data_IF_375496983010
#
_entry.id   IF_375496983010
#
_cell.length_a   1.000
_cell.length_b   1.000
_cell.length_c   1.000
_cell.angle_alpha   90.00
_cell.angle_beta   90.00
_cell.angle_gamma   90.00
#
_symmetry.space_group_name_H-M   'P 1'
#
loop_
_entity.id
_entity.type
_entity.pdbx_description
1 polymer ?
#
# COMPACT_ATOMS: atom_id res chain seq x y z
N UNK A 1 -28.04 9.05 36.16
CA UNK A 1 -28.10 7.82 37.34
C UNK A 1 -28.58 6.79 36.15
N UNK A 2 -27.64 5.78 36.43
CA UNK A 2 -28.09 4.19 35.86
C UNK A 2 -26.89 3.51 35.92
N UNK A 3 -26.73 2.79 37.07
CA UNK A 3 -25.32 2.02 36.91
C UNK A 3 -25.42 0.63 36.31
N UNK A 4 -24.41 0.28 35.51
CA UNK A 4 -24.52 -1.10 35.05
C UNK A 4 -23.12 -1.87 36.08
N UNK A 5 -23.33 -2.58 35.78
CA UNK A 5 -22.76 -3.87 37.00
C UNK A 5 -21.54 -4.85 36.00
N UNK A 6 -20.56 -4.36 36.72
CA UNK A 6 -19.13 -5.65 36.47
C UNK A 6 -19.70 -7.15 36.77
N UNK A 7 -19.75 -7.60 36.05
CA UNK A 7 -19.58 -9.42 36.33
C UNK A 7 -18.11 -10.05 36.29
N UNK A 8 -17.27 -10.20 36.82
CA UNK A 8 -15.95 -10.50 37.23
C UNK A 8 -16.52 -12.30 37.24
N UNK A 9 -15.35 -13.06 36.59
CA UNK A 9 -15.48 -14.69 36.42
C UNK A 9 -14.11 -14.76 36.95
N UNK A 10 -14.63 -15.78 38.52
CA UNK A 10 -13.48 -16.68 38.76
C UNK A 10 -12.95 -17.65 38.28
N UNK A 11 -12.04 -17.98 37.98
CA UNK A 11 -11.20 -18.93 37.59
C UNK A 11 -10.44 -19.81 38.80
N UNK A 12 -10.72 -20.65 39.36
CA UNK A 12 -10.44 -21.63 40.23
C UNK A 12 -9.15 -22.24 39.93
N UNK A 13 -8.11 -22.47 40.47
CA UNK A 13 -7.11 -23.03 40.57
C UNK A 13 -7.12 -23.92 41.28
N UNK A 14 -7.29 -25.92 40.58
CA UNK A 14 -7.50 -27.19 41.40
C UNK A 14 -5.42 -27.67 41.71
N UNK A 15 -5.11 -27.25 42.74
CA UNK A 15 -3.96 -27.90 43.02
C UNK A 15 -4.29 -29.68 43.31
N UNK A 16 -3.04 -30.50 42.17
CA UNK A 16 -3.31 -31.88 42.83
C UNK A 16 -1.71 -32.31 43.53
N UNK A 17 -2.10 -32.55 44.05
CA UNK A 17 -0.76 -33.03 45.70
C UNK A 17 -0.59 -34.67 45.03
N UNK A 18 0.79 -35.31 44.80
CA UNK A 18 1.49 -36.12 44.57
C UNK A 18 1.78 -36.23 45.98
N UNK A 19 1.72 -37.77 46.52
CA UNK A 19 2.45 -38.51 47.87
C UNK A 19 3.66 -39.30 47.16
N UNK A 20 4.38 -38.89 48.31
CA UNK A 20 6.00 -39.71 47.77
C UNK A 20 5.47 -41.02 49.25
N UNK A 21 5.73 -42.09 48.54
CA UNK A 21 5.56 -43.59 49.39
C UNK A 21 7.27 -44.34 49.28
N UNK A 22 7.96 -43.91 50.80
CA UNK A 22 9.15 -44.07 50.55
C UNK A 22 8.75 -46.24 51.82
N UNK A 23 9.50 -46.78 51.06
CA UNK A 23 10.01 -48.55 52.16
C UNK A 23 11.17 -49.07 51.22
N UNK A 24 11.49 -49.13 51.59
CA UNK A 24 12.31 -49.86 52.96
C UNK A 24 12.77 -51.01 52.86
N UNK A 25 14.02 -51.73 53.19
CA UNK A 25 14.46 -52.77 53.55
C UNK A 25 14.73 -54.11 53.36
N UNK A 26 15.39 -54.49 53.23
CA UNK A 26 16.74 -55.44 53.47
C UNK A 26 16.48 -56.79 53.23
N UNK A 27 17.69 -57.94 53.22
CA UNK A 27 17.51 -59.38 53.00
C UNK A 27 18.95 -59.78 52.48
N UNK A 28 20.03 -59.62 52.85
CA UNK A 28 21.27 -60.51 52.78
C UNK A 28 21.36 -61.48 52.40
N UNK A 29 21.60 -62.20 51.27
CA UNK A 29 22.29 -63.91 51.19
C UNK A 29 22.88 -63.80 50.33
N UNK A 30 24.54 -64.32 50.27
CA UNK A 30 25.43 -65.08 49.73
C UNK A 30 26.12 -66.09 49.68
N UNK A 31 25.97 -66.43 48.38
CA UNK A 31 26.26 -68.05 47.97
C UNK A 31 27.05 -67.98 46.71
N UNK A 32 28.08 -68.38 46.46
CA UNK A 32 29.34 -68.27 45.18
C UNK A 32 29.15 -69.45 44.51
N UNK A 33 29.31 -69.24 42.95
CA UNK A 33 29.59 -70.25 42.04
C UNK A 33 29.65 -69.77 40.82
N UNK A 34 30.81 -69.99 40.14
CA UNK A 34 30.90 -70.08 39.12
C UNK A 34 30.50 -69.27 37.27
N UNK A 35 31.26 -69.39 36.94
CA UNK A 35 31.71 -69.46 35.27
C UNK A 35 30.52 -69.13 34.36
N UNK A 36 30.71 -68.17 33.46
CA UNK A 36 30.34 -67.88 32.06
C UNK A 36 30.51 -66.34 31.75
N UNK A 37 31.79 -66.31 31.16
CA UNK A 37 31.66 -64.96 30.10
C UNK A 37 30.65 -65.01 29.04
N UNK A 38 29.84 -63.68 28.88
CA UNK A 38 29.60 -63.17 27.47
C UNK A 38 29.53 -61.67 27.22
N UNK A 39 30.42 -60.95 27.12
CA UNK A 39 30.86 -59.82 27.36
C UNK A 39 29.45 -59.41 26.36
N UNK A 40 28.59 -58.85 27.33
CA UNK A 40 27.68 -57.68 26.38
C UNK A 40 28.55 -56.59 26.26
N UNK A 41 29.18 -56.18 24.69
CA UNK A 41 29.41 -54.95 24.56
C UNK A 41 28.27 -54.04 24.54
N UNK A 42 27.66 -53.33 25.20
CA UNK A 42 27.55 -52.33 25.32
C UNK A 42 27.96 -51.42 24.48
N UNK A 43 27.63 -51.51 23.19
CA UNK A 43 27.99 -50.04 22.64
C UNK A 43 27.62 -49.06 22.69
N UNK A 44 28.20 -48.00 23.30
CA UNK A 44 27.76 -46.99 24.28
C UNK A 44 27.28 -46.19 22.43
N UNK A 45 26.56 -46.00 22.58
CA UNK A 45 25.70 -44.84 21.35
C UNK A 45 26.25 -43.25 21.13
N UNK A 46 27.19 -43.51 19.98
CA UNK A 46 28.06 -42.41 19.93
C UNK A 46 26.63 -40.64 20.57
N UNK A 47 26.99 -40.20 21.06
CA UNK A 47 26.19 -39.10 21.64
C UNK A 47 26.19 -38.39 19.84
N UNK A 48 24.57 -37.71 19.60
CA UNK A 48 24.53 -36.79 19.04
C UNK A 48 25.01 -35.52 18.76
N UNK A 49 25.72 -34.98 17.54
CA UNK A 49 26.95 -34.13 17.32
C UNK A 49 26.06 -32.81 17.78
N UNK A 50 26.73 -31.66 18.65
CA UNK A 50 26.41 -30.54 18.72
C UNK A 50 25.84 -29.85 17.47
N UNK A 51 24.84 -28.96 18.05
CA UNK A 51 23.91 -28.26 16.60
C UNK A 51 25.15 -27.05 16.06
N UNK A 52 24.65 -27.25 15.02
CA UNK A 52 25.87 -25.93 14.39
C UNK A 52 24.92 -24.63 13.95
N UNK A 53 24.60 -23.32 14.77
CA UNK A 53 24.32 -22.32 14.12
C UNK A 53 25.16 -21.22 13.28
N UNK A 54 25.03 -21.19 12.17
CA UNK A 54 24.99 -19.85 11.19
C UNK A 54 24.37 -18.97 10.71
N UNK A 55 24.86 -17.66 10.54
CA UNK A 55 23.99 -16.71 9.99
C UNK A 55 24.64 -16.22 9.02
N UNK A 56 24.38 -15.35 7.83
CA UNK A 56 24.75 -14.85 6.66
C UNK A 56 25.27 -13.22 7.01
N UNK A 57 25.10 -13.39 8.15
CA UNK A 57 26.10 -11.32 8.58
C UNK A 57 26.81 -11.88 9.85
N UNK A 58 28.30 -11.59 9.66
CA UNK A 58 28.93 -11.85 10.36
C UNK A 58 28.92 -11.13 11.60
N UNK A 59 29.39 -11.73 12.61
CA UNK A 59 29.55 -10.82 14.10
C UNK A 59 30.78 -9.76 14.17
N UNK A 60 30.16 -8.67 14.30
CA UNK A 60 30.88 -7.15 14.02
C UNK A 60 30.75 -6.38 13.11
N UNK A 61 30.20 -7.00 11.93
CA UNK A 61 30.30 -6.54 10.65
C UNK A 61 29.34 -5.09 10.67
N UNK A 62 30.37 -4.34 9.84
CA UNK A 62 29.83 -2.83 9.31
C UNK A 62 29.61 -2.66 8.09
N UNK A 63 28.86 -1.70 7.73
CA UNK A 63 28.35 -1.49 6.10
C UNK A 63 27.12 -2.34 5.80
N UNK A 64 26.84 -3.11 6.80
CA UNK A 64 25.80 -4.17 5.90
C UNK A 64 24.10 -3.57 5.26
N UNK A 65 24.40 -4.18 4.20
CA UNK A 65 23.18 -3.14 3.65
C UNK A 65 21.84 -3.42 4.28
N UNK A 66 20.80 -2.36 3.55
CA UNK A 66 19.76 -2.15 4.48
C UNK A 66 18.65 -3.22 3.80
N UNK A 67 19.06 -3.55 2.65
CA UNK A 67 17.74 -4.53 2.14
C UNK A 67 18.47 -6.25 2.28
N UNK A 68 19.60 -6.33 3.13
CA UNK A 68 20.61 -7.62 3.55
C UNK A 68 19.29 -8.18 4.19
N UNK A 69 18.74 -9.15 3.68
CA UNK A 69 17.78 -10.39 4.17
C UNK A 69 18.64 -11.60 5.43
N UNK A 70 18.29 -11.00 6.52
CA UNK A 70 19.29 -12.33 7.02
C UNK A 70 18.56 -13.50 7.54
N UNK A 71 19.64 -14.28 7.33
CA UNK A 71 19.11 -15.70 7.30
C UNK A 71 20.25 -16.16 8.70
N UNK A 72 19.17 -17.48 8.98
CA UNK A 72 19.99 -17.51 10.44
C UNK A 72 19.83 -19.53 9.43
N UNK A 73 20.84 -20.61 9.63
CA UNK A 73 20.52 -21.55 9.55
C UNK A 73 21.28 -22.41 10.68
N UNK A 74 20.58 -23.58 11.14
CA UNK A 74 21.19 -25.27 11.86
C UNK A 74 21.70 -26.37 10.99
N UNK A 75 22.82 -26.47 11.28
CA UNK A 75 22.99 -28.59 10.86
C UNK A 75 22.96 -28.80 12.26
N UNK A 76 22.76 -29.80 11.80
CA UNK A 76 22.82 -31.28 13.11
C UNK A 76 21.98 -30.89 14.00
N UNK A 77 21.01 -30.00 13.99
CA UNK A 77 19.99 -29.61 14.70
C UNK A 77 18.57 -28.82 14.23
N UNK A 78 17.46 -28.47 15.34
CA UNK A 78 16.81 -27.43 14.75
C UNK A 78 16.36 -26.17 15.60
N UNK A 79 16.35 -25.05 15.11
CA UNK A 79 15.63 -23.69 15.65
C UNK A 79 14.59 -24.11 16.09
N UNK A 80 15.43 -23.60 17.39
CA UNK A 80 13.73 -23.19 18.38
C UNK A 80 13.81 -22.09 18.72
N UNK A 81 14.32 -20.99 18.45
CA UNK A 81 14.50 -19.46 19.07
C UNK A 81 15.20 -18.70 17.84
N UNK A 82 14.95 -17.94 17.05
CA UNK A 82 15.80 -16.71 16.32
C UNK A 82 15.07 -15.24 16.58
N UNK A 83 16.01 -14.43 16.95
CA UNK A 83 15.36 -12.81 17.39
C UNK A 83 16.38 -11.91 16.94
N UNK A 84 16.05 -11.13 15.64
CA UNK A 84 16.77 -10.42 15.50
C UNK A 84 16.40 -8.81 15.89
N UNK A 85 17.18 -7.65 16.37
CA UNK A 85 16.60 -6.53 17.39
C UNK A 85 17.34 -5.66 17.02
N UNK A 86 17.05 -4.19 17.39
CA UNK A 86 17.92 -3.15 17.76
C UNK A 86 17.29 -2.65 18.69
N UNK A 87 17.73 -1.37 18.93
CA UNK A 87 17.09 -0.23 19.56
C UNK A 87 15.49 -0.16 19.44
N UNK A 88 15.26 0.41 18.11
CA UNK A 88 14.16 0.27 17.55
C UNK A 88 12.78 -0.74 17.75
N UNK A 89 13.37 -1.81 17.68
CA UNK A 89 12.72 -2.80 18.18
C UNK A 89 13.28 -4.28 17.32
N UNK A 90 11.84 -5.06 17.05
CA UNK A 90 12.23 -6.44 16.79
C UNK A 90 11.88 -6.70 15.15
N UNK A 91 12.98 -7.40 14.15
CA UNK A 91 12.39 -7.74 13.03
C UNK A 91 12.12 -8.48 12.96
N UNK A 92 10.77 -8.45 11.93
CA UNK A 92 9.99 -10.21 12.13
C UNK A 92 10.64 -10.96 11.23
N UNK A 93 10.47 -12.19 11.12
CA UNK A 93 11.19 -13.43 10.73
C UNK A 93 10.52 -14.56 10.90
N UNK A 94 10.37 -15.79 9.87
CA UNK A 94 9.89 -16.94 9.99
C UNK A 94 11.09 -17.89 9.91
N UNK A 95 10.87 -18.99 11.14
CA UNK A 95 11.56 -20.38 10.88
C UNK A 95 10.46 -21.38 9.95
N UNK A 96 11.44 -21.89 8.82
CA UNK A 96 10.92 -22.65 7.97
C UNK A 96 12.11 -24.24 7.39
N UNK A 97 10.90 -25.09 7.09
CA UNK A 97 11.63 -25.96 6.61
C UNK A 97 12.01 -26.78 7.71
N UNK A 98 11.28 -27.74 8.73
CA UNK A 98 11.26 -28.33 9.71
C UNK A 98 12.54 -27.98 11.17
N UNK A 99 12.52 -26.48 10.98
CA UNK A 99 13.38 -25.96 11.77
C UNK A 99 15.03 -25.59 11.53
N UNK A 100 14.73 -25.88 10.36
CA UNK A 100 16.62 -26.03 9.88
C UNK A 100 16.97 -24.29 9.33
N UNK A 101 16.00 -23.35 9.29
CA UNK A 101 16.30 -22.00 8.47
C UNK A 101 15.77 -20.73 9.01
N UNK A 102 15.83 -19.78 9.28
CA UNK A 102 15.22 -18.65 9.69
C UNK A 102 15.50 -17.76 8.94
N UNK A 103 14.43 -16.56 8.24
CA UNK A 103 14.51 -15.93 7.35
C UNK A 103 14.07 -14.80 7.98
N UNK A 104 14.70 -13.43 8.11
CA UNK A 104 13.96 -12.16 7.97
C UNK A 104 12.81 -11.86 6.85
N UNK A 105 11.58 -11.09 7.31
CA UNK A 105 10.52 -10.59 6.62
C UNK A 105 10.15 -9.19 6.36
N UNK A 106 11.11 -8.26 7.01
CA UNK A 106 11.39 -6.87 6.81
C UNK A 106 12.51 -6.24 6.77
N UNK A 107 13.22 -5.50 5.97
CA UNK A 107 14.39 -4.47 5.64
C UNK A 107 14.52 -3.81 7.21
N UNK A 108 16.06 -3.50 6.88
CA UNK A 108 16.38 -3.05 8.30
C UNK A 108 16.50 -1.26 8.22
N UNK A 109 16.66 -1.03 9.27
CA UNK A 109 16.96 0.34 9.44
C UNK A 109 18.68 1.19 8.92
N UNK A 110 18.73 2.04 8.31
CA UNK A 110 20.19 2.66 7.93
C UNK A 110 20.79 3.04 9.44
N UNK A 111 22.07 2.51 9.34
CA UNK A 111 22.59 3.11 10.51
C UNK A 111 22.50 2.71 11.77
N UNK A 112 22.18 1.44 11.45
CA UNK A 112 21.50 0.74 12.87
C UNK A 112 22.03 -0.93 13.28
N UNK A 113 22.25 -0.73 14.59
CA UNK A 113 23.38 -1.63 15.27
C UNK A 113 22.01 -2.66 15.44
N UNK A 114 22.45 -3.77 15.11
CA UNK A 114 21.20 -5.14 14.97
C UNK A 114 21.89 -6.27 16.02
N UNK A 115 21.23 -7.18 16.90
CA UNK A 115 21.56 -8.28 17.32
C UNK A 115 20.86 -9.62 17.23
N UNK A 116 21.44 -10.64 16.44
CA UNK A 116 20.62 -12.12 16.16
C UNK A 116 21.34 -12.78 17.36
N UNK A 117 19.90 -13.31 17.77
CA UNK A 117 19.90 -14.58 18.46
C UNK A 117 19.56 -15.95 18.58
N UNK A 118 20.15 -16.69 17.90
CA UNK A 118 19.36 -17.79 18.06
C UNK A 118 19.64 -19.06 18.58
N UNK A 119 18.76 -19.88 18.73
CA UNK A 119 18.88 -21.03 19.86
C UNK A 119 18.54 -22.13 18.79
N UNK A 120 19.49 -23.21 18.74
CA UNK A 120 19.06 -24.78 18.35
C UNK A 120 19.11 -25.51 19.37
N UNK A 121 18.33 -27.06 19.03
CA UNK A 121 18.70 -28.20 19.68
C UNK A 121 19.33 -29.39 18.83
N UNK A 122 20.06 -30.50 18.90
CA UNK A 122 19.97 -31.12 18.47
C UNK A 122 19.18 -32.16 18.74
N UNK A 123 19.53 -33.29 17.75
CA UNK A 123 18.47 -34.76 18.64
C UNK A 123 18.43 -35.45 19.72
N UNK A 124 19.49 -35.29 21.25
CA UNK A 124 19.10 -35.52 22.46
C UNK A 124 18.52 -34.35 23.13
N UNK A 125 18.74 -33.13 22.02
CA UNK A 125 17.75 -31.94 22.89
C UNK A 125 18.42 -31.03 23.99
N UNK A 126 19.93 -31.32 23.32
CA UNK A 126 21.32 -30.61 23.76
C UNK A 126 21.00 -28.85 22.81
N UNK A 127 20.83 -27.73 23.70
CA UNK A 127 20.72 -26.49 23.40
C UNK A 127 21.94 -26.10 23.27
N UNK A 128 22.18 -25.20 21.79
CA UNK A 128 23.71 -24.72 21.11
C UNK A 128 22.75 -22.83 21.07
N UNK A 129 23.69 -21.51 21.84
CA UNK A 129 23.33 -20.67 21.06
C UNK A 129 24.14 -19.98 20.85
N UNK A 130 23.85 -19.18 19.60
CA UNK A 130 24.83 -18.04 18.97
C UNK A 130 24.09 -16.33 19.22
N UNK A 131 25.03 -15.79 19.64
CA UNK A 131 24.53 -14.10 19.80
C UNK A 131 25.66 -13.90 18.37
N UNK A 132 25.47 -12.73 17.95
CA UNK A 132 26.29 -12.12 16.89
C UNK A 132 25.58 -10.66 16.29
N UNK A 133 26.35 -9.43 16.08
CA UNK A 133 25.75 -8.37 16.02
C UNK A 133 26.08 -7.80 14.67
N UNK A 134 25.36 -7.21 14.06
CA UNK A 134 26.38 -5.75 12.99
C UNK A 134 25.69 -4.41 13.01
N UNK A 135 26.23 -3.86 12.02
CA UNK A 135 25.83 -2.40 11.91
C UNK A 135 25.22 -2.17 10.54
N UNK A 136 24.43 -1.33 10.20
CA UNK A 136 23.53 -1.10 8.82
C UNK A 136 24.61 -0.08 8.15
N UNK A 137 24.53 0.29 6.87
CA UNK A 137 24.76 1.21 6.22
C UNK A 137 24.07 2.62 6.61
N UNK A 138 24.96 3.59 7.06
CA UNK A 138 24.17 4.89 7.22
C UNK A 138 23.91 5.40 5.53
N UNK A 139 22.19 5.48 5.47
CA UNK A 139 22.61 6.42 4.41
C UNK A 139 21.86 7.74 4.53
N UNK A 140 22.02 8.57 3.30
CA UNK A 140 21.63 9.94 3.44
C UNK A 140 20.15 10.06 3.25
N UNK A 141 19.06 11.39 3.19
CA UNK A 141 18.08 11.61 2.61
C UNK A 141 18.34 11.35 1.19
N UNK A 142 18.93 11.87 0.84
CA UNK A 142 19.72 11.76 -1.04
C UNK A 142 19.29 10.48 -1.51
N UNK A 143 19.69 9.50 -0.45
CA UNK A 143 19.59 7.98 -0.78
C UNK A 143 18.48 6.98 -0.54
N UNK A 144 17.17 8.18 0.03
CA UNK A 144 15.91 7.59 0.30
C UNK A 144 14.77 8.07 -0.37
N UNK A 145 13.99 7.35 -0.77
CA UNK A 145 12.79 8.01 -1.15
C UNK A 145 11.61 7.21 -0.44
N UNK A 146 10.96 8.16 -0.47
CA UNK A 146 9.75 8.34 0.37
C UNK A 146 8.47 7.98 -0.25
N UNK A 147 7.93 7.23 0.13
CA UNK A 147 6.22 6.77 -0.48
C UNK A 147 5.00 7.86 0.16
N UNK A 148 4.42 8.65 -0.94
CA UNK A 148 3.18 9.17 -0.49
C UNK A 148 2.30 8.97 -1.42
N UNK A 149 0.68 8.63 -0.46
CA UNK A 149 -0.09 7.64 -1.11
C UNK A 149 -1.46 8.65 -1.03
N UNK A 150 -2.18 8.34 -2.45
CA UNK A 150 -3.55 9.51 -2.21
C UNK A 150 -4.31 7.89 -2.66
N UNK A 151 -5.52 7.74 -1.78
CA UNK A 151 -6.18 8.50 -1.06
C UNK A 151 -5.34 8.36 0.52
N UNK A 152 -6.13 9.38 0.97
CA UNK A 152 -5.17 9.91 2.36
C UNK A 152 -5.80 8.62 3.37
N UNK A 153 -5.54 8.27 4.55
CA UNK A 153 -5.86 7.56 5.68
C UNK A 153 -7.34 8.23 6.05
N UNK A 154 -8.18 7.30 5.89
CA UNK A 154 -9.58 7.23 6.20
C UNK A 154 -10.39 8.51 5.20
N UNK A 155 -9.73 8.50 4.18
CA UNK A 155 -10.94 9.65 3.24
C UNK A 155 -11.63 8.24 2.95
N UNK A 156 -12.99 8.60 2.06
CA UNK A 156 -14.20 8.83 1.57
C UNK A 156 -14.13 9.12 0.16
N UNK A 157 -13.57 8.27 -0.89
CA UNK A 157 -13.65 8.77 -2.05
C UNK A 157 -14.70 8.43 -3.07
N UNK A 158 -14.95 8.62 -4.70
CA UNK A 158 -15.53 7.85 -5.55
C UNK A 158 -14.84 6.99 -6.32
N UNK A 159 -16.12 6.09 -6.99
CA UNK A 159 -15.61 4.86 -7.56
C UNK A 159 -14.57 4.95 -8.63
N UNK A 160 -14.23 6.28 -9.02
CA UNK A 160 -13.52 6.31 -10.44
C UNK A 160 -11.68 6.47 -9.53
N UNK A 161 -11.21 6.52 -8.32
CA UNK A 161 -10.30 6.72 -7.75
C UNK A 161 -8.98 5.58 -7.78
N UNK A 162 -7.96 5.96 -8.56
CA UNK A 162 -7.27 5.13 -8.37
C UNK A 162 -6.71 5.45 -6.88
N UNK A 163 -5.85 4.31 -6.55
CA UNK A 163 -4.77 4.37 -5.80
C UNK A 163 -3.13 5.18 -6.52
N UNK A 164 -2.73 6.39 -5.98
CA UNK A 164 -1.41 6.82 -6.88
C UNK A 164 -0.22 6.70 -4.95
N UNK A 165 0.97 6.11 -6.07
CA UNK A 165 2.01 6.31 -4.95
C UNK A 165 2.99 7.48 -5.51
N UNK A 166 3.21 8.17 -4.61
CA UNK A 166 4.35 9.04 -5.64
C UNK A 166 5.40 8.64 -4.51
N UNK A 167 6.38 9.17 -5.03
CA UNK A 167 8.37 8.26 -4.86
C UNK A 167 8.68 9.67 -5.35
N UNK A 168 9.39 10.74 -3.88
CA UNK A 168 10.61 12.05 -3.99
C UNK A 168 11.73 11.76 -4.89
N UNK A 169 11.87 10.41 -4.72
CA UNK A 169 13.20 10.03 -5.48
C UNK A 169 12.92 8.56 -6.71
N UNK A 170 13.82 8.77 -7.53
CA UNK A 170 13.16 7.85 -8.73
C UNK A 170 13.66 6.33 -8.35
N UNK A 171 12.21 5.32 -8.81
CA UNK A 171 12.78 4.41 -8.39
C UNK A 171 12.78 3.25 -9.86
N UNK A 172 13.96 3.12 -10.33
CA UNK A 172 14.66 2.45 -11.00
C UNK A 172 14.22 1.09 -11.21
N UNK A 173 14.24 0.53 -9.56
CA UNK A 173 14.11 -1.27 -9.62
C UNK A 173 12.72 -0.92 -9.85
N UNK A 174 11.98 -0.97 -9.81
CA UNK A 174 10.58 -0.91 -9.93
C UNK A 174 9.60 -2.47 -9.47
N UNK A 175 10.22 -2.95 -10.31
CA UNK A 175 9.54 -4.72 -9.63
C UNK A 175 10.40 -5.23 -8.55
N UNK A 176 11.17 -4.49 -7.74
CA UNK A 176 11.53 -4.70 -6.24
C UNK A 176 10.71 -4.09 -5.56
N UNK A 177 10.44 -2.87 -5.74
CA UNK A 177 9.25 -2.18 -5.17
C UNK A 177 7.78 -2.50 -5.68
N UNK A 178 7.33 -2.97 -6.21
CA UNK A 178 5.92 -3.35 -6.85
C UNK A 178 5.56 -4.45 -6.00
N UNK A 179 6.55 -5.42 -5.81
CA UNK A 179 6.48 -6.27 -4.95
C UNK A 179 6.01 -6.48 -3.66
N UNK A 180 6.77 -5.62 -3.22
CA UNK A 180 5.78 -4.94 -1.87
C UNK A 180 5.35 -4.16 -1.66
N UNK A 181 4.44 -3.84 -2.69
CA UNK A 181 3.28 -2.70 -2.84
C UNK A 181 1.83 -3.18 -3.11
N UNK A 182 1.27 -3.57 -1.69
CA UNK A 182 -0.17 -4.05 -2.11
C UNK A 182 -1.34 -3.84 -1.71
N UNK A 183 -2.58 -4.07 -2.65
CA UNK A 183 -3.97 -3.32 -2.67
C UNK A 183 -4.69 -4.23 -2.04
N UNK A 184 -5.43 -4.58 -1.11
CA UNK A 184 -6.66 -5.07 -0.79
C UNK A 184 -7.94 -4.65 -0.59
N UNK A 185 -9.13 -5.11 -1.24
CA UNK A 185 -10.14 -4.28 -0.83
C UNK A 185 -11.64 -5.95 -0.47
N UNK A 186 -11.99 -5.17 0.46
CA UNK A 186 -14.07 -5.62 0.69
C UNK A 186 -15.01 -5.09 0.19
N UNK A 187 -15.57 -5.97 -0.58
CA UNK A 187 -15.57 -6.95 -1.35
C UNK A 187 -14.26 -6.72 -2.21
N UNK A 188 -13.80 -8.21 -2.87
CA UNK A 188 -12.43 -8.34 -3.07
C UNK A 188 -12.62 -7.68 -4.79
N UNK A 189 -11.69 -7.00 -5.03
CA UNK A 189 -12.01 -6.62 -6.64
C UNK A 189 -10.22 -6.74 -7.09
N UNK A 190 -10.12 -7.85 -8.20
CA UNK A 190 -9.31 -7.78 -8.73
C UNK A 190 -8.40 -6.64 -9.62
N UNK A 191 -7.51 -5.82 -9.33
CA UNK A 191 -6.00 -5.01 -9.97
C UNK A 191 -5.25 -5.21 -10.63
N UNK A 192 -4.67 -4.23 -11.13
CA UNK A 192 -3.12 -4.33 -11.85
C UNK A 192 -2.42 -2.87 -10.67
N UNK A 193 -0.76 -2.71 -11.00
CA UNK A 193 -0.26 -1.39 -10.92
C UNK A 193 -0.21 -0.67 -12.04
N UNK A 194 0.27 -0.03 -12.07
CA UNK A 194 0.42 0.82 -13.58
C UNK A 194 2.04 2.18 -13.32
N UNK A 195 3.17 1.78 -13.62
CA UNK A 195 3.92 2.83 -14.15
C UNK A 195 3.73 4.06 -14.32
N UNK A 196 3.58 5.05 -14.33
CA UNK A 196 3.01 6.46 -14.97
C UNK A 196 4.52 6.60 -15.39
N UNK A 197 5.41 6.77 -14.37
CA UNK A 197 6.95 7.42 -14.19
C UNK A 197 7.74 6.35 -13.65
N UNK A 198 8.99 7.00 -13.54
CA UNK A 198 10.10 6.34 -12.28
C UNK A 198 9.60 7.14 -10.77
N UNK A 199 8.44 7.80 -10.92
CA UNK A 199 8.50 8.24 -9.44
C UNK A 199 6.87 8.41 -9.06
N UNK A 200 6.09 7.80 -10.32
CA UNK A 200 4.61 7.53 -9.95
C UNK A 200 3.90 6.43 -10.49
N UNK A 201 3.23 5.47 -9.50
CA UNK A 201 3.21 3.85 -9.78
C UNK A 201 0.94 4.20 -9.23
N UNK A 202 0.56 3.87 -10.25
CA UNK A 202 -1.04 3.69 -9.88
C UNK A 202 -1.63 2.77 -9.67
N UNK A 203 -2.27 2.12 -9.08
CA UNK A 203 -3.32 0.95 -9.14
C UNK A 203 -4.75 1.11 -9.10
N UNK A 204 -5.62 0.08 -10.18
CA UNK A 204 -6.88 0.46 -10.28
C UNK A 204 -7.59 -1.07 -10.14
N UNK A 205 -8.80 -1.58 -9.91
CA UNK A 205 -9.30 -2.83 -10.31
C UNK A 205 -9.60 -2.40 -11.92
N UNK A 206 -9.77 -3.75 -12.32
CA UNK A 206 -10.42 -3.66 -13.93
C UNK A 206 -11.62 -2.55 -14.21
N UNK A 207 -12.49 -2.77 -13.99
CA UNK A 207 -13.50 -2.22 -13.43
C UNK A 207 -13.80 -0.87 -12.80
N UNK A 208 -14.49 0.30 -12.21
CA UNK A 208 -14.50 1.03 -11.43
C UNK A 208 -15.44 0.60 -10.13
N UNK A 209 -14.81 0.96 -8.84
CA UNK A 209 -15.12 0.56 -7.58
C UNK A 209 -16.50 0.29 -7.24
N UNK A 210 -16.59 -0.81 -6.77
CA UNK A 210 -18.11 -1.28 -5.86
C UNK A 210 -17.94 0.43 -5.06
N UNK A 211 -19.18 0.73 -4.84
CA UNK A 211 -19.64 1.30 -3.83
C UNK A 211 -20.00 0.53 -2.58
N UNK A 212 -18.71 1.43 -1.10
CA UNK A 212 -19.05 0.82 0.02
C UNK A 212 -17.70 -0.28 0.19
N UNK A 213 -16.60 -0.02 -0.77
CA UNK A 213 -15.94 -1.31 -0.64
C UNK A 213 -15.13 -0.16 0.02
N UNK A 214 -14.28 -0.66 1.10
CA UNK A 214 -12.96 -0.91 1.90
C UNK A 214 -11.80 -0.82 1.32
N UNK A 215 -10.99 -0.36 1.42
CA UNK A 215 -9.65 -0.59 0.58
C UNK A 215 -8.32 -0.54 1.80
N UNK A 216 -7.32 -1.36 1.51
CA UNK A 216 -6.39 -1.35 2.65
C UNK A 216 -4.87 -1.26 1.46
N UNK A 217 -4.43 -0.19 1.66
CA UNK A 217 -3.07 -0.27 0.31
C UNK A 217 -1.62 -0.26 1.82
N UNK A 218 -0.41 -1.38 1.24
CA UNK A 218 0.46 -1.34 2.15
C UNK A 218 1.62 -1.26 0.61
N UNK A 219 2.54 -0.16 1.02
CA UNK A 219 3.62 -0.27 0.41
C UNK A 219 4.67 -0.35 1.21
N UNK A 220 5.24 -1.94 1.95
CA UNK A 220 6.09 -2.01 2.80
C UNK A 220 7.29 -2.20 2.12
N UNK A 221 8.06 -0.65 1.83
CA UNK A 221 9.27 -0.47 1.11
C UNK A 221 10.45 -0.35 2.48
N UNK A 222 10.37 -0.15 3.29
CA UNK A 222 11.65 0.07 4.51
C UNK A 222 13.01 -0.65 4.11
N UNK A 223 13.93 0.25 3.15
CA UNK A 223 15.19 -0.96 3.27
C UNK A 223 15.10 -1.34 1.91
N UNK A 224 14.01 -1.45 1.51
CA UNK A 224 13.79 -1.96 -0.22
C UNK A 224 14.75 -1.30 -1.53
N UNK A 225 15.29 -2.17 -1.90
CA UNK A 225 16.70 -1.43 -2.77
C UNK A 225 15.58 -0.62 -3.97
N UNK A 226 15.50 0.45 -4.34
CA UNK A 226 15.07 1.24 -5.56
C UNK A 226 15.65 1.25 -7.24
N UNK A 227 16.92 0.85 -6.63
CA UNK A 227 18.09 0.90 -7.76
C UNK A 227 18.96 2.08 -7.51
N UNK A 228 19.97 2.09 -8.21
CA UNK A 228 20.58 3.29 -8.05
C UNK A 228 21.36 3.67 -6.83
N UNK A 229 21.46 2.64 -6.38
CA UNK A 229 21.89 3.07 -4.50
C UNK A 229 20.72 3.86 -3.55
N UNK A 230 19.53 4.04 -4.13
CA UNK A 230 18.06 4.65 -3.12
C UNK A 230 17.64 3.31 -2.90
N UNK A 231 16.87 3.61 -1.51
CA UNK A 231 16.41 2.80 -0.98
C UNK A 231 14.93 3.23 0.03
N UNK A 232 14.17 2.46 -0.12
CA UNK A 232 12.43 2.67 0.24
C UNK A 232 13.31 3.26 2.13
N UNK A 233 12.54 4.89 2.40
CA UNK A 233 12.74 5.26 3.97
C UNK A 233 12.06 4.36 4.44
N UNK A 234 10.52 4.13 4.36
CA UNK A 234 9.65 3.69 5.70
C UNK A 234 8.59 3.36 4.85
N UNK A 235 7.83 1.74 5.70
CA UNK A 235 6.74 1.29 5.53
C UNK A 235 5.68 2.38 5.06
N UNK A 236 5.05 2.35 4.18
CA UNK A 236 3.90 3.15 4.29
C UNK A 236 2.06 2.35 4.61
N UNK A 237 1.48 2.69 5.44
CA UNK A 237 -0.26 1.57 4.87
C UNK A 237 -1.36 2.96 5.05
N UNK A 238 -2.08 2.87 4.30
CA UNK A 238 -3.39 3.68 4.14
C UNK A 238 -4.49 2.68 3.94
N UNK A 239 -5.71 3.00 4.87
CA UNK A 239 -6.77 2.40 4.68
C UNK A 239 -8.11 3.37 4.58
N UNK A 240 -8.91 3.64 2.98
CA UNK A 240 -9.75 4.61 3.04
C UNK A 240 -11.11 3.72 2.57
N UNK A 241 -12.05 4.08 1.89
CA UNK A 241 -13.49 3.96 1.67
C UNK A 241 -14.24 4.56 -0.10
N UNK A 242 -14.54 3.69 -0.33
CA UNK A 242 -15.13 3.85 -2.04
C UNK A 242 -16.62 4.15 -1.57
N UNK A 243 -17.35 5.38 -1.53
CA UNK A 243 -18.33 6.42 -1.27
C UNK A 243 -19.76 5.73 -2.46
N UNK A 244 -20.67 6.34 -2.16
CA UNK A 244 -21.62 5.94 -3.17
C UNK A 244 -21.18 6.12 -4.72
N UNK A 245 -21.82 5.55 -5.62
CA UNK A 245 -20.87 5.50 -7.46
C UNK A 245 -21.80 7.02 -8.05
N UNK A 246 -20.95 7.86 -8.04
CA UNK A 246 -21.31 8.98 -8.56
C UNK A 246 -20.37 8.93 -10.29
N UNK A 247 -21.81 8.72 -10.87
CA UNK A 247 -20.70 9.15 -12.78
C UNK A 247 -21.46 9.99 -13.10
N UNK A 248 -20.93 10.57 -14.04
CA UNK A 248 -21.11 12.14 -14.42
C UNK A 248 -20.78 11.71 -16.15
N UNK A 249 -21.86 11.87 -16.66
CA UNK A 249 -22.38 11.39 -18.35
C UNK A 249 -22.07 13.08 -19.22
N UNK A 250 -21.22 13.32 -19.76
CA UNK A 250 -21.47 14.85 -20.56
C UNK A 250 -20.91 14.85 -22.09
N UNK A 251 -22.02 15.02 -22.61
CA UNK A 251 -22.28 15.40 -24.03
C UNK A 251 -22.13 16.69 -24.78
N UNK A 252 -20.86 16.82 -25.12
CA UNK A 252 -20.79 18.47 -25.62
C UNK A 252 -21.55 18.63 -26.64
N UNK A 253 -21.59 17.42 -27.60
CA UNK A 253 -22.73 17.80 -28.74
C UNK A 253 -24.37 18.27 -27.95
N UNK A 254 -24.82 17.77 -27.06
CA UNK A 254 -25.81 18.07 -26.77
C UNK A 254 -26.07 18.77 -25.76
N UNK A 255 -24.83 19.64 -25.38
CA UNK A 255 -24.86 20.32 -24.25
C UNK A 255 -25.31 20.20 -22.86
N UNK A 256 -25.32 18.65 -22.65
CA UNK A 256 -25.72 18.56 -21.35
C UNK A 256 -25.12 17.43 -20.36
N UNK A 257 -25.29 17.41 -19.16
CA UNK A 257 -24.53 16.57 -17.90
C UNK A 257 -25.41 15.72 -18.00
N UNK A 258 -25.42 14.27 -17.86
CA UNK A 258 -26.32 13.77 -16.80
C UNK A 258 -25.33 13.03 -15.51
N UNK A 259 -26.12 13.38 -14.15
CA UNK A 259 -25.49 13.14 -13.50
C UNK A 259 -26.47 11.82 -12.40
N UNK A 260 -25.55 10.44 -12.49
CA UNK A 260 -26.01 9.57 -11.98
C UNK A 260 -25.40 9.69 -10.54
N UNK A 261 -26.12 8.41 -9.28
CA UNK A 261 -25.82 8.37 -7.99
C UNK A 261 -26.12 6.36 -8.38
N UNK A 262 -25.40 5.46 -8.05
CA UNK A 262 -25.57 4.14 -7.89
C UNK A 262 -26.47 4.00 -9.00
N UNK A 263 -26.00 4.39 -10.32
CA UNK A 263 -26.89 3.73 -11.54
C UNK A 263 -28.07 4.13 -11.68
N UNK A 264 -28.96 5.39 -10.88
CA UNK A 264 -30.19 6.04 -10.79
C UNK A 264 -29.67 7.50 -11.28
N UNK A 265 -30.58 7.85 -12.73
CA UNK A 265 -30.23 9.11 -12.99
C UNK A 265 -30.97 10.37 -11.78
N UNK A 266 -30.43 11.17 -11.62
CA UNK A 266 -30.67 12.39 -10.42
C UNK A 266 -31.73 13.48 -10.94
N UNK A 267 -30.38 13.94 -12.08
CA UNK A 267 -30.65 15.18 -12.92
C UNK A 267 -30.07 14.79 -14.22
N UNK A 268 -30.63 16.03 -14.96
CA UNK A 268 -29.60 16.17 -16.14
C UNK A 268 -29.74 17.78 -16.43
N UNK A 269 -28.32 18.06 -16.58
CA UNK A 269 -27.71 19.69 -16.00
C UNK A 269 -27.41 20.53 -17.49
N UNK A 270 -28.06 21.65 -18.11
CA UNK A 270 -27.61 22.12 -19.35
C UNK A 270 -26.05 22.84 -18.79
N UNK A 271 -25.29 22.19 -19.39
CA UNK A 271 -23.66 22.83 -19.55
C UNK A 271 -23.18 23.56 -20.44
N UNK A 272 -22.06 23.98 -20.69
CA UNK A 272 -21.40 24.62 -21.96
C UNK A 272 -20.04 23.68 -21.46
N UNK A 273 -19.30 23.45 -23.24
CA UNK A 273 -17.89 23.01 -23.04
C UNK A 273 -17.13 23.61 -23.95
N UNK A 274 -15.67 23.26 -23.94
CA UNK A 274 -14.57 24.22 -24.81
C UNK A 274 -15.19 24.13 -26.19
N UNK A 275 -15.43 25.65 -26.64
CA UNK A 275 -15.57 26.28 -27.99
C UNK A 275 -14.28 25.40 -28.97
N UNK A 276 -14.49 26.00 -30.52
CA UNK A 276 -13.75 25.38 -31.27
C UNK A 276 -11.94 26.49 -30.57
N UNK A 277 -10.93 25.70 -31.47
CA UNK A 277 -9.34 25.67 -30.95
C UNK A 277 -9.52 25.34 -29.30
N UNK A 278 -10.36 25.79 -28.44
CA UNK A 278 -10.36 24.67 -26.87
C UNK A 278 -11.17 23.48 -26.60
N UNK A 279 -10.75 22.96 -28.08
CA UNK A 279 -12.01 21.65 -27.44
C UNK A 279 -11.77 21.18 -25.61
N UNK A 280 -12.71 20.70 -25.65
CA UNK A 280 -12.66 19.80 -24.16
C UNK A 280 -12.58 18.80 -24.77
N UNK A 281 -11.31 17.95 -23.76
CA UNK A 281 -11.57 16.26 -23.92
C UNK A 281 -12.40 15.19 -24.00
N UNK A 282 -12.85 14.32 -25.03
CA UNK A 282 -13.29 13.08 -24.92
C UNK A 282 -12.52 12.15 -24.10
N UNK A 283 -13.20 11.21 -22.97
CA UNK A 283 -12.56 10.15 -22.46
C UNK A 283 -12.99 10.48 -20.75
N UNK A 284 -12.78 9.29 -20.33
CA UNK A 284 -13.10 8.72 -19.03
C UNK A 284 -12.46 10.20 -18.27
N UNK A 285 -12.66 10.88 -17.12
CA UNK A 285 -12.02 11.88 -16.15
C UNK A 285 -12.27 11.66 -14.98
N UNK A 286 -11.00 12.20 -13.59
CA UNK A 286 -11.79 11.81 -12.37
C UNK A 286 -12.05 13.00 -11.47
N UNK A 287 -12.80 13.20 -10.52
CA UNK A 287 -12.28 14.70 -10.25
C UNK A 287 -10.85 14.19 -9.02
N UNK A 288 -10.65 15.32 -9.24
CA UNK A 288 -8.78 15.11 -8.36
C UNK A 288 -8.86 16.17 -6.98
N UNK A 289 -9.24 17.28 -7.22
CA UNK A 289 -9.50 18.54 -6.52
C UNK A 289 -10.91 19.38 -6.64
N UNK A 290 -11.50 19.59 -5.38
CA UNK A 290 -12.61 20.36 -5.53
C UNK A 290 -11.90 21.69 -3.95
N UNK A 291 -12.78 22.93 -5.28
CA UNK A 291 -12.87 24.11 -4.37
C UNK A 291 -13.79 25.24 -4.16
N UNK A 292 -14.24 25.58 -3.15
CA UNK A 292 -15.50 26.39 -2.82
C UNK A 292 -15.11 27.65 -3.76
N UNK A 293 -14.16 27.76 -4.07
CA UNK A 293 -13.41 29.47 -4.40
C UNK A 293 -12.40 29.11 -5.67
N UNK A 294 -12.01 29.72 -6.48
CA UNK A 294 -10.48 29.87 -6.99
C UNK A 294 -10.60 30.46 -7.90
N UNK A 295 -9.12 31.12 -8.31
CA UNK A 295 -8.47 32.38 -9.18
C UNK A 295 -8.44 30.82 -10.40
N UNK A 296 -9.00 31.49 -11.67
CA UNK A 296 -9.08 30.73 -12.88
C UNK A 296 -8.11 31.95 -13.66
N UNK A 297 -7.09 31.46 -13.57
CA UNK A 297 -5.70 32.41 -15.14
C UNK A 297 -5.81 31.88 -16.21
N UNK A 298 -5.36 32.71 -16.51
CA UNK A 298 -5.82 32.09 -18.63
C UNK A 298 -3.95 31.71 -18.90
N UNK A 299 -3.26 32.48 -18.10
CA UNK A 299 -1.73 32.24 -18.18
C UNK A 299 -1.20 30.67 -17.78
N UNK A 300 -1.88 30.52 -16.49
CA UNK A 300 -1.52 28.95 -16.23
C UNK A 300 -2.46 27.66 -16.99
N UNK A 301 -2.96 27.99 -18.19
CA UNK A 301 -3.19 26.85 -19.03
C UNK A 301 -2.84 27.42 -20.83
N UNK A 302 -1.49 28.24 -20.78
CA UNK A 302 -0.79 28.76 -21.61
C UNK A 302 -1.49 29.66 -22.76
N UNK A 303 -2.36 30.22 -22.48
CA UNK A 303 -3.00 31.56 -22.75
C UNK A 303 -2.14 33.27 -22.67
N UNK A 304 -1.52 33.59 -23.78
CA UNK A 304 -0.75 34.65 -23.10
C UNK A 304 -1.85 35.99 -22.66
N UNK A 305 -1.14 36.84 -21.63
CA UNK A 305 -1.64 37.68 -21.00
C UNK A 305 -2.01 38.72 -21.87
N UNK A 306 -3.20 39.52 -22.85
CA UNK A 306 -3.09 39.95 -23.86
C UNK A 306 -3.75 40.00 -24.94
N UNK A 307 -3.83 38.71 -25.03
CA UNK A 307 -4.34 37.58 -26.24
C UNK A 307 -5.96 38.00 -26.09
N UNK A 308 -6.48 37.86 -27.28
CA UNK A 308 -8.33 37.72 -27.71
C UNK A 308 -8.72 37.12 -26.45
N UNK A 309 -8.29 36.20 -25.88
CA UNK A 309 -8.56 34.61 -25.29
C UNK A 309 -8.45 34.46 -23.73
N UNK A 310 -7.42 36.00 -23.21
CA UNK A 310 -6.58 35.80 -22.20
C UNK A 310 -8.29 36.33 -21.10
N UNK A 311 -7.73 35.54 -20.02
CA UNK A 311 -8.91 36.10 -18.70
C UNK A 311 -8.11 35.67 -17.71
N UNK A 312 -8.64 36.51 -16.78
CA UNK A 312 -8.46 36.26 -15.29
C UNK A 312 -9.42 36.81 -14.78
N UNK A 313 -10.09 35.57 -13.66
CA UNK A 313 -11.24 35.41 -12.87
C UNK A 313 -11.22 35.38 -11.30
N UNK A 314 -11.13 36.16 -10.59
CA UNK A 314 -10.65 35.44 -8.91
C UNK A 314 -11.64 35.00 -8.27
N UNK A 315 -12.61 35.00 -8.80
CA UNK A 315 -13.55 34.33 -7.69
C UNK A 315 -14.60 33.29 -8.44
N UNK A 316 -13.77 32.27 -8.87
CA UNK A 316 -15.09 30.96 -9.89
C UNK A 316 -15.12 30.12 -8.66
N UNK A 317 -16.40 29.93 -8.13
CA UNK A 317 -17.19 29.47 -7.48
C UNK A 317 -17.35 27.42 -8.13
N UNK A 318 -17.40 26.89 -7.15
CA UNK A 318 -17.46 25.06 -7.03
C UNK A 318 -16.68 24.61 -7.75
N UNK A 319 -15.33 25.04 -8.36
CA UNK A 319 -14.35 24.30 -9.27
C UNK A 319 -14.13 23.14 -8.67
N UNK A 320 -14.03 22.09 -9.40
CA UNK A 320 -13.78 21.07 -9.44
C UNK A 320 -13.08 20.31 -10.77
N UNK A 321 -11.78 19.93 -10.37
CA UNK A 321 -10.51 19.92 -11.10
C UNK A 321 -10.51 18.46 -11.62
N UNK A 322 -10.67 18.34 -13.12
CA UNK A 322 -10.52 16.91 -13.87
C UNK A 322 -9.16 16.32 -14.50
N UNK A 323 -8.04 17.58 -15.19
CA UNK A 323 -7.33 17.48 -15.65
C UNK A 323 -6.07 18.18 -15.28
N UNK A 324 -5.31 17.53 -15.05
CA UNK A 324 -3.78 18.31 -14.45
C UNK A 324 -3.37 19.84 -15.52
N UNK A 325 -4.09 19.55 -16.77
CA UNK A 325 -3.93 20.92 -18.03
C UNK A 325 -5.25 22.08 -17.84
N UNK A 326 -5.64 21.46 -16.68
CA UNK A 326 -6.77 22.72 -15.97
C UNK A 326 -8.28 22.76 -16.81
N UNK A 327 -8.64 22.00 -16.75
CA UNK A 327 -10.16 21.21 -17.19
C UNK A 327 -10.68 21.45 -15.44
N UNK A 328 -11.64 22.02 -15.82
CA UNK A 328 -12.36 21.69 -14.52
C UNK A 328 -13.85 21.79 -14.69
N UNK A 329 -14.96 21.29 -13.83
CA UNK A 329 -16.32 21.82 -13.88
C UNK A 329 -16.57 22.57 -13.05
N UNK A 330 -16.93 24.00 -12.99
CA UNK A 330 -17.21 25.07 -12.36
C UNK A 330 -18.71 25.94 -12.64
N UNK A 331 -19.10 26.76 -11.59
CA UNK A 331 -19.88 27.68 -11.74
C UNK A 331 -19.34 28.65 -13.10
N UNK A 332 -20.07 29.00 -13.82
CA UNK A 332 -19.86 29.46 -14.98
C UNK A 332 -21.54 30.83 -15.34
N UNK A 333 -21.64 31.54 -14.24
CA UNK A 333 -22.77 32.76 -14.29
C UNK A 333 -22.57 33.75 -15.74
N UNK A 334 -21.47 34.08 -16.17
CA UNK A 334 -21.24 34.79 -17.32
C UNK A 334 -22.07 34.06 -18.94
N UNK A 335 -21.79 32.61 -18.85
CA UNK A 335 -22.60 31.84 -19.92
C UNK A 335 -23.46 31.07 -19.98
N UNK A 336 -24.52 31.88 -18.75
CA UNK A 336 -26.11 30.91 -18.56
C UNK A 336 -26.49 31.11 -19.90
N UNK A 337 -26.83 31.84 -21.24
CA UNK A 337 -27.42 31.92 -22.14
C UNK A 337 -26.99 31.09 -22.84
N UNK A 338 -25.55 30.44 -23.24
CA UNK A 338 -25.24 29.47 -23.67
C UNK A 338 -25.14 28.11 -23.20
N UNK A 339 -25.55 27.69 -22.15
CA UNK A 339 -25.84 26.72 -21.35
C UNK A 339 -26.91 25.88 -21.85
N UNK A 340 -26.38 24.35 -22.39
CA UNK A 340 -27.78 23.78 -22.74
C UNK A 340 -27.69 24.12 -24.68
N UNK A 341 -26.92 24.76 -25.23
CA UNK A 341 -27.21 25.34 -26.53
C UNK A 341 -25.87 25.42 -27.59
N UNK A 342 -24.45 26.02 -26.50
CA UNK A 342 -23.58 26.13 -27.81
C UNK A 342 -22.12 25.70 -26.41
N UNK A 343 -21.16 25.61 -27.14
CA UNK A 343 -19.84 25.81 -26.41
C UNK A 343 -19.01 26.81 -26.58
N UNK A 344 -18.64 26.92 -25.40
CA UNK A 344 -18.02 28.91 -25.56
C UNK A 344 -16.96 29.13 -24.81
N UNK A 345 -16.54 28.07 -23.78
CA UNK A 345 -15.13 28.17 -22.65
C UNK A 345 -14.05 28.08 -23.22
N UNK A 346 -12.96 28.01 -22.63
CA UNK A 346 -12.00 27.30 -23.13
C UNK A 346 -11.35 26.18 -22.41
N UNK A 347 -12.02 24.98 -22.44
CA UNK A 347 -12.27 23.90 -22.35
C UNK A 347 -12.87 23.34 -20.80
N UNK A 348 -12.97 23.83 -19.90
CA UNK A 348 -14.36 23.93 -18.93
C UNK A 348 -14.77 23.60 -18.99
N UNK A 349 -15.88 22.44 -18.19
CA UNK A 349 -17.53 22.13 -17.84
C UNK A 349 -18.04 23.79 -17.65
N UNK A 350 -18.79 24.36 -17.87
CA UNK A 350 -19.58 25.36 -17.10
C UNK A 350 -20.92 25.00 -16.99
N UNK A 351 -21.26 25.68 -15.59
CA UNK A 351 -22.55 25.11 -15.42
C UNK A 351 -23.94 26.77 -14.76
N UNK A 352 -24.80 26.93 -14.25
CA UNK A 352 -25.35 27.94 -13.59
C UNK A 352 -25.02 27.81 -12.31
N UNK A 353 -24.53 28.67 -11.01
CA UNK A 353 -24.37 28.50 -9.45
C UNK A 353 -24.85 27.48 -8.94
N UNK A 354 -26.64 27.48 -9.27
CA UNK A 354 -27.01 26.54 -8.33
C UNK A 354 -26.95 25.09 -8.70
N UNK A 355 -26.67 24.88 -9.89
CA UNK A 355 -26.26 23.66 -10.64
C UNK A 355 -24.80 23.21 -9.87
N UNK A 356 -24.03 23.92 -10.21
CA UNK A 356 -22.41 23.76 -9.99
C UNK A 356 -22.37 23.64 -8.39
N UNK A 357 -23.17 24.43 -7.47
CA UNK A 357 -23.45 24.28 -5.71
C UNK A 357 -23.83 23.31 -5.86
N UNK A 358 -25.16 22.77 -6.35
CA UNK A 358 -25.92 20.64 -5.98
C UNK A 358 -24.45 19.83 -6.57
N UNK A 359 -24.15 20.36 -7.91
CA UNK A 359 -22.78 18.94 -7.91
C UNK A 359 -21.68 19.01 -6.85
N UNK A 360 -21.43 20.18 -6.85
CA UNK A 360 -20.27 20.25 -6.07
C UNK A 360 -20.56 19.55 -4.21
N UNK A 361 -21.79 19.79 -3.76
CA UNK A 361 -22.10 18.87 -2.42
C UNK A 361 -22.07 17.77 -2.66
N UNK A 362 -22.11 17.25 -3.44
CA UNK A 362 -22.56 15.92 -3.55
C UNK A 362 -20.69 15.06 -4.27
N UNK A 363 -20.75 15.95 -4.64
CA UNK A 363 -19.33 15.40 -5.69
C UNK A 363 -18.23 15.06 -4.45
N UNK A 364 -17.45 13.73 -4.73
CA UNK A 364 -16.25 13.63 -4.07
C UNK A 364 -14.80 13.44 -5.26
N UNK A 365 -13.72 13.35 -4.39
CA UNK A 365 -12.84 13.37 -5.12
C UNK A 365 -12.66 11.62 -5.29
N UNK A 366 -12.44 11.31 -7.13
CA UNK A 366 -12.14 10.12 -7.28
C UNK A 366 -13.79 10.22 -8.37
N UNK A 367 -14.99 10.76 -8.46
CA UNK A 367 -16.02 10.70 -8.95
C UNK A 367 -15.18 10.61 -10.54
N UNK A 368 -16.37 9.75 -11.13
CA UNK A 368 -16.03 9.41 -12.12
C UNK A 368 -17.01 10.79 -13.36
N UNK A 369 -15.84 11.50 -14.39
CA UNK A 369 -16.87 12.07 -15.36
C UNK A 369 -16.78 11.75 -17.10
N UNK A 370 -17.70 10.80 -17.48
CA UNK A 370 -17.68 10.16 -18.58
C UNK A 370 -18.03 11.40 -19.65
N UNK A 371 -16.38 11.73 -20.43
CA UNK A 371 -17.18 12.75 -22.02
C UNK A 371 -17.03 12.32 -22.98
N UNK A 372 -18.14 12.54 -24.04
CA UNK A 372 -18.61 12.23 -25.08
C UNK A 372 -18.62 13.56 -26.06
N UNK A 373 -18.37 13.38 -27.33
CA UNK A 373 -18.90 14.20 -28.30
C UNK A 373 -17.85 15.41 -29.13
N UNK A 374 -16.42 15.17 -28.30
CA UNK A 374 -15.52 15.81 -29.61
C UNK A 374 -14.34 14.91 -29.83
N UNK A 375 -13.82 15.48 -30.82
CA UNK A 375 -12.75 15.08 -31.33
C UNK A 375 -10.79 14.80 -30.70
N UNK A 376 -11.42 15.19 -29.58
CA UNK A 376 -10.23 15.65 -28.63
C UNK A 376 -10.09 14.42 -27.18
N UNK A 377 -9.36 13.70 -27.50
CA UNK A 377 -9.29 12.15 -26.54
C UNK A 377 -8.32 13.02 -25.41
N UNK A 378 -9.29 11.97 -24.62
CA UNK A 378 -8.00 12.45 -23.22
C UNK A 378 -6.87 11.80 -23.17
N UNK A 379 -5.96 12.44 -22.74
CA UNK A 379 -4.33 12.09 -22.83
C UNK A 379 -4.02 11.02 -21.22
N UNK A 380 -4.00 10.30 -21.28
CA UNK A 380 -3.86 8.99 -19.89
C UNK A 380 -3.10 9.60 -18.74
N UNK A 381 -2.10 10.77 -19.31
CA UNK A 381 -1.18 11.65 -18.22
C UNK A 381 -1.41 12.42 -17.88
N UNK A 382 -3.01 12.89 -18.20
CA UNK A 382 -3.22 14.09 -18.00
C UNK A 382 -4.29 14.28 -16.98
N UNK A 383 -3.72 14.13 -15.49
CA UNK A 383 -4.31 13.94 -14.32
C UNK A 383 -4.77 12.29 -13.60
N UNK A 384 -5.42 11.94 -13.35
CA UNK A 384 -5.89 10.66 -13.44
C UNK A 384 -6.54 10.05 -14.37
N UNK A 385 -6.06 9.88 -15.38
CA UNK A 385 -6.41 9.43 -16.75
C UNK A 385 -6.49 7.60 -17.00
N UNK A 386 -6.32 6.84 -15.52
CA UNK A 386 -5.63 5.88 -15.91
C UNK A 386 -7.12 5.10 -16.64
N UNK A 387 -8.43 5.71 -16.88
CA UNK A 387 -9.67 4.48 -17.38
C UNK A 387 -9.52 5.13 -18.72
N UNK A 388 -8.80 5.88 -19.25
CA UNK A 388 -8.04 5.63 -20.40
C UNK A 388 -7.61 4.94 -21.25
N UNK A 389 -6.97 3.77 -20.42
CA UNK A 389 -5.95 2.83 -21.05
C UNK A 389 -6.37 1.42 -20.92
N UNK A 390 -6.41 0.69 -21.85
CA UNK A 390 -7.07 -0.21 -22.06
C UNK A 390 -6.89 -1.55 -20.64
N UNK A 391 -7.23 -2.14 -20.61
CA UNK A 391 -7.30 -3.07 -18.97
C UNK A 391 -5.86 -4.19 -19.91
N UNK A 392 -5.64 -5.15 -20.60
CA UNK A 392 -4.27 -5.23 -21.56
C UNK A 392 -3.54 -4.58 -20.91
N UNK A 393 -3.45 -3.08 -21.70
CA UNK A 393 -2.33 -2.26 -21.77
C UNK A 393 -1.85 -1.77 -20.12
N UNK A 394 -3.03 -1.82 -19.14
CA UNK A 394 -2.80 -1.38 -18.02
C UNK A 394 -1.78 -2.51 -17.46
N UNK A 395 -2.36 -3.53 -17.37
CA UNK A 395 -1.91 -4.76 -16.93
C UNK A 395 -0.48 -4.68 -17.37
N UNK A 396 0.05 -4.59 -18.49
CA UNK A 396 1.45 -4.50 -18.98
C UNK A 396 2.08 -3.49 -18.52
N UNK A 397 1.80 -2.56 -18.38
CA UNK A 397 2.40 -1.00 -17.35
C UNK A 397 2.69 -1.88 -16.34
N UNK A 398 2.34 -3.13 -15.53
CA UNK A 398 2.94 -3.36 -14.32
C UNK A 398 4.58 -4.22 -14.39
N UNK A 399 5.14 -3.46 -13.16
CA UNK A 399 6.92 -3.93 -13.36
C UNK A 399 6.81 -5.57 -13.11
N UNK A 400 6.08 -6.13 -12.53
CA UNK A 400 5.47 -7.66 -12.83
C UNK A 400 4.93 -8.36 -13.50
N UNK A 401 4.54 -7.88 -14.95
CA UNK A 401 3.60 -8.21 -15.71
C UNK A 401 4.56 -9.54 -16.58
#
# INVERSE_FOLDING_TARGET
>A
MTRSRSRALRVASALAAVALVAAGCDGSGFVPGTDGGAGDDETAAAAAPDAVVTANVKDEAADVSVDKVVRVRAEKGTLTSVVLRSKAGRVEGEIRGDGARWVSSAGLEPGTRYRVRAVARNAEGKEVQRVSTFTTQALSLEQQTYASIAPLQGETVGVGMPVVVNFDLPVTDQASFEKHMTVTSTPAQAGSWFWVSSREAHWRPQSYWQAGTKVSVDVAVNGVSAGAGIYGQEDRKVDFEIGAAHVYKVNARTHQMKVFENGRLLRTLPITTGKEGFTTRSGVKVIMEKYAQKRMNSETVGIARGSAEAYDIDDVKWAMRITSSGEFIHAAPWSVGSQGRANVSHGCTGMSIDNAAWLYSMTRRGDVVEYVGTDRAMEPGNGWGDWNVSWPDYVAGSALA
#
